data_IF_698916790436
#
_entry.id   IF_698916790436
#
_cell.length_a   1.000
_cell.length_b   1.000
_cell.length_c   1.000
_cell.angle_alpha   90.00
_cell.angle_beta   90.00
_cell.angle_gamma   90.00
#
_symmetry.space_group_name_H-M   'P 1'
#
loop_
_entity.id
_entity.type
_entity.pdbx_description
1 polymer ?
#
# COMPACT_ATOMS: atom_id res chain seq x y z
N UNK A 1 -16.28 -12.13 -10.74
CA UNK A 1 -15.38 -10.82 -10.88
C UNK A 1 -15.49 -9.80 -10.15
N UNK A 2 -14.47 -9.06 -9.54
CA UNK A 2 -15.14 -8.21 -8.73
C UNK A 2 -14.90 -6.91 -8.73
N UNK A 3 -15.20 -6.00 -8.80
CA UNK A 3 -15.61 -4.67 -8.98
C UNK A 3 -13.90 -4.01 -9.00
N UNK A 4 -12.73 -4.84 -8.84
CA UNK A 4 -11.55 -4.11 -8.06
C UNK A 4 -11.09 -3.44 -9.32
N UNK A 5 -11.31 -4.45 -10.34
CA UNK A 5 -10.64 -3.86 -11.87
C UNK A 5 -11.13 -2.29 -12.44
N UNK A 6 -12.72 -2.80 -12.28
CA UNK A 6 -12.96 -1.54 -12.65
C UNK A 6 -12.88 -0.50 -11.95
N UNK A 7 -13.00 -0.31 -10.64
CA UNK A 7 -12.70 0.31 -9.68
C UNK A 7 -11.55 1.24 -9.84
N UNK A 8 -10.22 0.37 -10.94
CA UNK A 8 -9.01 1.13 -10.33
C UNK A 8 -8.93 1.67 -11.81
N UNK A 9 -9.43 1.00 -12.73
CA UNK A 9 -9.60 1.59 -14.44
C UNK A 9 -9.34 3.02 -14.50
N UNK A 10 -10.22 3.71 -14.25
CA UNK A 10 -10.90 4.97 -14.03
C UNK A 10 -9.83 5.81 -12.81
N UNK A 11 -9.45 5.50 -11.84
CA UNK A 11 -8.52 6.44 -10.63
C UNK A 11 -7.48 6.71 -11.31
N UNK A 12 -6.86 7.67 -10.59
CA UNK A 12 -5.64 8.31 -10.84
C UNK A 12 -4.76 7.19 -9.17
N UNK A 13 -3.58 6.75 -9.33
CA UNK A 13 -3.27 5.93 -8.33
C UNK A 13 -1.49 6.37 -8.23
N UNK A 14 -1.60 6.97 -6.98
CA UNK A 14 -0.39 7.46 -6.72
C UNK A 14 0.47 6.30 -5.72
N UNK A 15 1.53 5.79 -6.18
CA UNK A 15 2.25 4.84 -5.17
C UNK A 15 3.24 5.73 -4.24
N UNK A 16 2.69 5.24 -2.99
CA UNK A 16 3.04 5.80 -1.80
C UNK A 16 4.41 5.13 -1.39
N UNK A 17 4.49 3.23 -1.32
CA UNK A 17 5.18 2.16 -0.53
C UNK A 17 5.10 1.14 -1.58
N UNK A 18 6.04 0.06 -1.26
CA UNK A 18 6.44 -0.86 -1.66
C UNK A 18 6.51 -1.94 -0.33
N UNK A 19 5.87 -2.86 0.04
CA UNK A 19 6.08 -3.80 0.98
C UNK A 19 6.51 -5.18 0.54
N UNK A 20 7.94 -5.24 1.37
CA UNK A 20 8.46 -6.59 0.36
C UNK A 20 8.66 -7.59 1.64
N UNK A 21 7.94 -9.11 1.19
CA UNK A 21 7.77 -10.24 2.71
C UNK A 21 9.01 -10.79 1.76
N UNK A 22 9.43 -12.01 2.79
CA UNK A 22 10.63 -12.86 2.41
C UNK A 22 10.31 -13.94 1.83
N UNK A 23 9.04 -14.00 1.82
CA UNK A 23 7.92 -15.46 1.21
C UNK A 23 8.34 -15.12 -0.51
N UNK A 24 8.59 -13.73 -0.55
CA UNK A 24 8.09 -13.13 -1.84
C UNK A 24 7.18 -12.18 -2.50
N UNK A 25 6.34 -11.86 -1.37
CA UNK A 25 4.93 -11.40 -1.45
C UNK A 25 5.71 -9.75 -1.97
N UNK A 26 5.06 -8.97 -2.27
CA UNK A 26 5.08 -7.78 -2.01
C UNK A 26 3.87 -7.35 -2.21
N UNK A 27 3.43 -6.17 -1.58
CA UNK A 27 2.27 -5.33 -1.22
C UNK A 27 2.51 -4.17 -1.91
N UNK A 28 2.01 -3.29 -2.50
CA UNK A 28 2.05 -1.96 -3.64
C UNK A 28 0.78 -0.94 -3.14
N UNK A 29 1.26 -0.06 -2.28
CA UNK A 29 0.52 0.91 -1.46
C UNK A 29 0.57 2.10 -2.08
N UNK A 30 -1.16 2.33 -2.95
CA UNK A 30 -1.09 3.65 -3.38
C UNK A 30 -2.05 4.71 -2.56
N UNK A 31 -2.00 5.82 -3.31
CA UNK A 31 -3.29 6.86 -2.33
C UNK A 31 -3.95 6.77 -4.04
N UNK A 32 -5.33 7.09 -3.88
CA UNK A 32 -6.42 7.19 -4.47
C UNK A 32 -7.13 8.21 -4.16
N UNK A 33 -6.83 9.86 -4.07
CA UNK A 33 -7.21 10.93 -4.16
C UNK A 33 -8.15 11.24 -4.47
N UNK A 34 -8.97 11.05 -5.88
CA UNK A 34 -10.28 10.88 -6.65
C UNK A 34 -11.08 10.58 -5.67
N UNK A 35 -11.16 9.35 -5.12
CA UNK A 35 -11.85 8.50 -3.85
C UNK A 35 -11.48 8.46 -2.77
N UNK A 36 -10.61 9.57 -2.30
CA UNK A 36 -10.42 9.31 -0.84
C UNK A 36 -10.10 8.23 -0.04
N UNK A 37 -9.10 7.56 -0.76
CA UNK A 37 -9.02 6.14 -0.04
C UNK A 37 -7.23 5.94 -0.40
N UNK A 38 -7.05 4.41 0.39
CA UNK A 38 -5.45 4.23 0.04
C UNK A 38 -5.77 2.57 -0.67
N UNK A 39 -5.18 2.03 -1.29
CA UNK A 39 -5.03 0.45 -1.69
C UNK A 39 -3.96 0.08 -1.61
N UNK A 40 -4.45 -1.35 -1.04
CA UNK A 40 -2.88 -1.82 -0.97
C UNK A 40 -2.91 -3.29 -1.73
N UNK A 41 -1.95 -3.51 -2.54
CA UNK A 41 -2.34 -4.85 -3.87
C UNK A 41 -1.07 -5.13 -3.64
N UNK A 42 -1.58 -6.75 -3.63
CA UNK A 42 -0.47 -7.80 -3.69
C UNK A 42 0.07 -8.45 -4.87
N UNK A 43 0.86 -8.49 -5.33
CA UNK A 43 1.79 -9.34 -6.35
C UNK A 43 0.79 -10.35 -7.07
N UNK A 44 0.30 -10.80 -6.36
CA UNK A 44 -0.63 -11.88 -6.85
C UNK A 44 -1.74 -11.52 -7.78
N UNK A 45 -2.27 -10.11 -7.52
CA UNK A 45 -3.19 -9.70 -8.56
C UNK A 45 -4.67 -10.42 -7.79
N UNK A 46 -4.75 -10.84 -7.09
CA UNK A 46 -5.96 -11.04 -6.25
C UNK A 46 -6.02 -11.06 -4.86
N UNK A 47 -5.38 -10.08 -4.12
CA UNK A 47 -5.83 -9.79 -2.93
C UNK A 47 -5.27 -8.46 -3.19
N UNK A 48 -6.17 -7.63 -2.60
CA UNK A 48 -6.10 -6.27 -2.16
C UNK A 48 -6.95 -6.12 -1.29
N UNK A 49 -6.78 -4.63 -0.48
CA UNK A 49 -7.87 -4.38 0.64
C UNK A 49 -7.46 -2.64 0.26
N UNK A 50 -8.54 -2.50 0.75
CA UNK A 50 -8.73 -0.76 0.94
C UNK A 50 -9.43 0.04 2.16
N UNK A 51 -8.59 1.09 2.24
CA UNK A 51 -8.94 1.82 3.10
C UNK A 51 -9.46 2.96 2.83
N UNK A 52 -10.67 3.80 3.37
CA UNK A 52 -11.51 4.66 3.09
C UNK A 52 -11.11 5.60 3.97
N UNK A 53 -11.35 6.82 3.32
CA UNK A 53 -11.18 7.94 4.36
C UNK A 53 -9.95 8.40 4.68
N UNK A 54 -8.70 7.44 3.87
CA UNK A 54 -7.59 7.62 4.15
C UNK A 54 -6.57 7.98 3.04
N UNK A 55 -5.59 9.02 2.96
CA UNK A 55 -4.68 9.03 2.45
C UNK A 55 -3.51 9.11 2.83
N UNK A 56 -2.23 8.98 2.40
CA UNK A 56 -1.03 8.83 2.86
C UNK A 56 0.21 10.34 2.77
N UNK A 57 -0.35 10.69 3.27
CA UNK A 57 -0.06 12.38 3.09
C UNK A 57 0.52 12.81 4.13
N UNK A 58 1.70 13.05 4.42
CA UNK A 58 3.03 12.69 3.64
C UNK A 58 3.02 10.63 3.84
N UNK A 59 3.72 10.01 3.17
CA UNK A 59 3.91 8.85 3.29
C UNK A 59 4.58 8.35 4.31
N UNK A 60 4.70 8.14 5.60
CA UNK A 60 5.55 8.04 6.69
C UNK A 60 5.49 6.64 6.93
N UNK A 61 6.68 6.05 7.51
CA UNK A 61 6.66 4.95 7.36
C UNK A 61 5.42 4.24 9.02
N UNK A 62 5.19 4.80 9.73
CA UNK A 62 4.06 4.47 10.54
C UNK A 62 3.01 4.91 10.38
N UNK A 63 2.90 5.46 9.24
CA UNK A 63 1.29 6.12 8.82
C UNK A 63 0.49 4.84 7.86
N UNK A 64 1.87 4.81 6.73
CA UNK A 64 1.74 3.47 6.53
C UNK A 64 1.56 2.04 6.68
N UNK A 65 2.09 1.62 7.93
CA UNK A 65 2.05 0.54 8.95
C UNK A 65 0.89 0.69 9.81
N UNK A 66 0.04 1.64 10.00
CA UNK A 66 -1.26 1.91 10.85
C UNK A 66 -2.12 1.35 9.66
N UNK A 67 -1.66 2.04 9.30
CA UNK A 67 -3.03 2.33 7.36
C UNK A 67 -3.17 0.84 7.27
N UNK A 68 -2.10 -0.69 6.98
CA UNK A 68 -2.01 -1.69 6.75
C UNK A 68 -3.04 -2.22 7.77
N UNK A 69 -2.90 -2.05 9.00
CA UNK A 69 -3.48 -2.74 9.79
C UNK A 69 -4.82 -2.23 10.41
N UNK A 70 -5.31 -1.00 9.90
CA UNK A 70 -6.66 -0.55 9.33
C UNK A 70 -7.01 -1.24 8.66
N UNK A 71 -6.31 -1.45 7.54
CA UNK A 71 -7.01 -2.07 6.51
C UNK A 71 -7.48 -3.82 6.51
N UNK A 72 -6.73 -4.67 7.60
CA UNK A 72 -6.74 -5.63 7.52
C UNK A 72 -5.65 -6.68 7.50
N UNK A 73 -4.99 -5.72 7.45
CA UNK A 73 -3.32 -6.39 6.91
C UNK A 73 -2.15 -6.58 8.31
N UNK A 74 -2.57 -8.25 9.01
CA UNK A 74 -2.12 -7.96 10.35
C UNK A 74 -0.27 -8.42 10.42
N UNK A 75 -0.31 -9.23 9.40
CA UNK A 75 1.35 -9.67 9.02
C UNK A 75 2.21 -8.59 8.91
N UNK A 76 2.21 -7.45 8.87
CA UNK A 76 3.38 -6.74 8.51
C UNK A 76 4.37 -6.57 10.02
N UNK A 77 4.59 -7.34 10.63
CA UNK A 77 5.51 -7.69 11.26
C UNK A 77 6.45 -8.25 10.54
N UNK A 78 6.39 -8.95 9.37
CA UNK A 78 6.41 -9.90 8.69
C UNK A 78 7.75 -9.57 7.73
N UNK A 79 7.56 -8.11 7.24
CA UNK A 79 8.06 -7.52 6.01
C UNK A 79 9.83 -7.78 5.92
N UNK A 80 10.10 -8.10 4.97
CA UNK A 80 11.51 -7.19 4.69
C UNK A 80 11.88 -6.23 4.46
N UNK A 81 11.36 -5.62 4.25
CA UNK A 81 11.39 -3.85 3.58
C UNK A 81 9.87 -3.10 3.40
N UNK A 82 10.14 -2.37 4.09
CA UNK A 82 9.07 -1.20 3.43
C UNK A 82 9.95 0.48 2.37
N UNK A 83 9.87 -0.06 1.43
CA UNK A 83 10.25 1.10 0.32
C UNK A 83 9.09 2.05 0.40
N UNK A 84 9.60 3.46 0.88
CA UNK A 84 8.59 4.85 1.06
C UNK A 84 9.46 5.67 0.50
N UNK A 85 8.03 6.05 -1.17
CA UNK A 85 8.25 7.07 -2.07
C UNK A 85 7.74 8.52 -1.65
N UNK A 86 8.79 9.20 -2.19
CA UNK A 86 8.53 10.84 -1.95
C UNK A 86 9.22 11.88 -3.34
N UNK A 87 7.98 11.71 -4.35
CA UNK A 87 8.20 11.87 -5.47
C UNK A 87 8.92 10.96 -6.25
N UNK A 88 10.28 11.54 -6.90
CA UNK A 88 11.52 10.31 -7.72
C UNK A 88 12.10 9.77 -6.64
N UNK A 89 12.05 10.04 -5.74
CA UNK A 89 13.81 9.78 -4.30
C UNK A 89 12.66 8.34 -3.37
N UNK A 90 13.18 7.51 -3.28
CA UNK A 90 12.25 6.60 -2.15
C UNK A 90 13.83 6.27 -0.85
N UNK A 91 12.94 5.76 0.43
CA UNK A 91 13.98 5.48 0.95
C UNK A 91 13.09 4.34 1.78
N UNK A 92 14.29 3.39 2.12
CA UNK A 92 13.71 1.89 1.98
C UNK A 92 14.53 1.80 3.90
N UNK A 93 13.27 1.18 4.81
CA UNK A 93 13.00 0.98 5.92
C UNK A 93 13.30 -0.58 5.91
N UNK A 94 14.25 -1.07 7.21
CA UNK A 94 14.32 -2.86 7.58
C UNK A 94 13.43 -3.14 8.64
N UNK A 95 13.20 -4.14 8.77
CA UNK A 95 12.63 -4.35 10.42
C UNK A 95 14.35 -4.96 10.71
N UNK A 96 13.72 -4.91 12.03
CA UNK A 96 14.63 -5.35 13.88
C UNK A 96 14.88 -6.71 13.37
#
# INVERSE_FOLDING_TARGET
MTNFDEYMTNTNLALQAIIRYDDGREIRVFNVKDKRCCVFIQNDNEHFWLLRERILEPPMLHNITEAMYQAGIYDNYYHLSVEVFHGADSKFYYPR
#
